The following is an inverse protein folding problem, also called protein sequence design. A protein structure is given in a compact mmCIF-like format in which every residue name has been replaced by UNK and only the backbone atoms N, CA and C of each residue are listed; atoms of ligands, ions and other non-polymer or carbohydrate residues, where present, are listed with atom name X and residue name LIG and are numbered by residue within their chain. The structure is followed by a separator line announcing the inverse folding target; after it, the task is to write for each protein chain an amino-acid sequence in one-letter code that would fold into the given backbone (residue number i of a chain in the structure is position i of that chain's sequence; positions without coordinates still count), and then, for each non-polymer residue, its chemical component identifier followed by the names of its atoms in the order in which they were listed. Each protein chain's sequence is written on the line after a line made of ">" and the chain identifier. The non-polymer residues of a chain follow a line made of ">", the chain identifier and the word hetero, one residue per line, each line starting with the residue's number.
data_IF_859067360955
#
_entry.id   IF_859067360955
#
_cell.length_a   1.000
_cell.length_b   1.000
_cell.length_c   1.000
_cell.angle_alpha   90.00
_cell.angle_beta   90.00
_cell.angle_gamma   90.00
#
_symmetry.space_group_name_H-M   'P 1'
#
loop_
_entity.id
_entity.type
_entity.pdbx_description
1 polymer ?
#
# COMPACT_ATOMS: atom_id res chain seq x y z
N UNK A 1 -14.17 13.36 -12.03
CA UNK A 1 -15.26 13.49 -11.81
C UNK A 1 -16.57 12.18 -11.59
N UNK A 2 -16.58 11.68 -10.48
CA UNK A 2 -18.07 9.96 -10.74
C UNK A 2 -19.14 10.04 -10.64
N UNK A 3 -19.71 11.73 -11.19
CA UNK A 3 -20.99 11.51 -12.02
C UNK A 3 -21.91 11.39 -10.58
N UNK A 4 -21.25 11.49 -9.00
CA UNK A 4 -22.07 11.24 -8.28
C UNK A 4 -22.09 12.23 -7.59
N UNK A 5 -20.82 12.32 -6.77
CA UNK A 5 -20.75 13.94 -6.17
C UNK A 5 -20.38 14.96 -7.19
N UNK A 6 -19.57 14.87 -7.99
CA UNK A 6 -19.47 16.11 -8.74
C UNK A 6 -18.20 16.42 -8.13
N UNK A 7 -17.11 15.43 -7.68
CA UNK A 7 -16.51 15.67 -6.97
C UNK A 7 -14.89 14.91 -7.99
N UNK A 8 -13.85 15.59 -7.57
CA UNK A 8 -12.48 14.88 -7.79
C UNK A 8 -11.76 13.66 -7.32
N UNK A 9 -11.14 12.49 -8.14
CA UNK A 9 -10.77 11.04 -6.91
C UNK A 9 -10.13 11.73 -5.56
N UNK A 10 -8.93 12.91 -5.91
CA UNK A 10 -8.47 13.34 -4.64
C UNK A 10 -9.27 13.96 -3.45
N UNK A 11 -10.21 14.83 -4.05
CA UNK A 11 -11.08 15.27 -3.40
C UNK A 11 -12.41 14.32 -2.27
N UNK A 12 -12.60 12.98 -2.92
CA UNK A 12 -13.37 12.03 -2.78
C UNK A 12 -12.34 11.17 -1.46
N UNK A 13 -11.33 11.12 -1.87
CA UNK A 13 -10.04 10.30 -1.18
C UNK A 13 -10.16 10.81 -0.17
N UNK A 14 -9.79 11.74 0.14
CA UNK A 14 -9.31 12.30 2.03
C UNK A 14 -11.11 12.09 2.73
N UNK A 15 -11.83 11.80 1.87
CA UNK A 15 -13.41 11.81 2.78
C UNK A 15 -13.48 10.28 3.52
N UNK A 16 -12.41 9.38 3.09
CA UNK A 16 -12.55 7.72 3.75
C UNK A 16 -11.97 7.47 4.53
N UNK A 17 -12.42 6.55 5.54
CA UNK A 17 -11.66 6.12 6.90
C UNK A 17 -10.46 5.24 6.30
N UNK A 18 -10.75 3.95 5.00
CA UNK A 18 -10.10 2.97 4.88
C UNK A 18 -10.60 2.54 3.24
N UNK A 19 -9.40 2.79 2.61
CA UNK A 19 -9.74 2.40 1.25
C UNK A 19 -9.29 0.48 0.87
N UNK A 20 -9.56 0.11 -0.08
CA UNK A 20 -9.45 -1.48 -0.35
C UNK A 20 -9.35 -1.72 -1.80
N UNK A 21 -8.00 -2.48 -2.18
CA UNK A 21 -7.86 -2.71 -3.61
C UNK A 21 -7.42 -4.27 -3.26
N UNK A 22 -8.34 -4.79 -3.44
CA UNK A 22 -7.78 -6.47 -3.78
C UNK A 22 -7.71 -6.97 -4.83
N UNK A 23 -6.61 -6.33 -5.43
CA UNK A 23 -5.70 -6.48 -7.01
C UNK A 23 -5.25 -8.22 -6.95
N UNK A 24 -5.52 -8.70 -8.43
CA UNK A 24 -5.04 -10.62 -8.27
C UNK A 24 -3.45 -10.07 -8.94
N UNK A 25 -3.42 -8.67 -9.84
CA UNK A 25 -2.10 -8.52 -10.10
C UNK A 25 -2.22 -7.08 -10.23
N UNK A 26 -0.62 -6.49 -10.08
CA UNK A 26 -0.53 -5.20 -9.65
C UNK A 26 0.95 -4.91 -9.68
N UNK A 27 1.71 -5.08 -11.18
CA UNK A 27 3.04 -4.14 -11.08
C UNK A 27 3.57 -3.46 -9.96
N UNK A 28 3.40 -2.18 -9.46
CA UNK A 28 3.52 -1.47 -8.05
C UNK A 28 1.86 -1.02 -7.31
N UNK A 29 0.74 -0.76 -7.76
CA UNK A 29 -0.19 -0.51 -6.62
C UNK A 29 -0.30 0.72 -6.45
N UNK A 30 -0.07 1.90 -7.73
CA UNK A 30 -0.54 3.44 -7.08
C UNK A 30 -1.61 3.76 -6.65
N UNK A 31 -2.30 3.40 -6.35
CA UNK A 31 -3.74 3.24 -5.99
C UNK A 31 -3.62 3.44 -4.83
N UNK A 32 -3.26 2.18 -3.94
CA UNK A 32 -3.32 1.73 -2.72
C UNK A 32 -2.06 2.80 -1.99
N UNK A 33 -0.72 3.49 -2.94
CA UNK A 33 -0.01 3.87 -2.08
C UNK A 33 -0.69 5.34 -2.34
N UNK A 34 -1.05 5.95 -2.98
CA UNK A 34 -1.90 7.42 -2.99
C UNK A 34 -2.84 7.86 -2.33
N UNK A 35 -3.89 6.56 -1.54
CA UNK A 35 -4.54 6.40 -0.45
C UNK A 35 -3.89 6.68 0.51
N UNK A 36 -2.72 5.83 0.96
CA UNK A 36 -1.52 6.18 1.74
C UNK A 36 -1.21 7.58 2.01
N UNK A 37 -0.96 8.20 0.82
CA UNK A 37 -0.53 9.43 0.76
C UNK A 37 -1.35 10.36 1.55
N UNK A 38 -2.43 10.57 0.89
CA UNK A 38 -3.13 11.48 1.79
C UNK A 38 -4.40 10.96 3.13
N UNK A 39 -2.96 10.02 3.65
CA UNK A 39 -3.46 9.47 5.16
C UNK A 39 -4.58 8.35 5.43
N UNK A 40 -5.08 7.81 4.24
CA UNK A 40 -5.71 6.98 4.42
C UNK A 40 -5.47 5.69 4.46
N UNK A 41 -5.85 4.75 5.27
CA UNK A 41 -5.38 3.20 5.85
C UNK A 41 -6.02 2.86 4.40
N UNK A 42 -5.29 1.92 4.13
CA UNK A 42 -5.40 0.57 2.93
C UNK A 42 -5.60 -0.51 3.37
N UNK A 43 -6.10 -1.19 2.38
CA UNK A 43 -6.04 -3.36 2.27
C UNK A 43 -6.15 -3.34 1.13
N UNK A 44 -4.79 -3.82 0.66
CA UNK A 44 -4.06 -4.26 -0.75
C UNK A 44 -3.53 -5.65 -0.42
N UNK A 45 -3.01 -6.72 -1.41
CA UNK A 45 -2.76 -7.98 -1.68
C UNK A 45 -1.13 -7.87 -1.79
N UNK A 46 -0.65 -9.34 -1.28
CA UNK A 46 0.50 -9.95 -1.87
C UNK A 46 0.96 -10.19 -3.11
N UNK A 47 -0.30 -9.73 -3.97
CA UNK A 47 -0.28 -9.71 -5.55
C UNK A 47 0.28 -8.36 -5.90
N UNK A 48 0.13 -7.21 -5.25
CA UNK A 48 0.29 -5.84 -5.62
C UNK A 48 1.77 -5.59 -5.02
N UNK A 49 2.63 -5.38 -6.06
CA UNK A 49 4.53 -5.11 -5.84
C UNK A 49 4.11 -4.19 -4.55
N UNK A 50 3.60 -3.31 -4.31
CA UNK A 50 3.13 -1.79 -3.12
C UNK A 50 2.99 -3.20 -1.51
N UNK A 51 2.33 -3.82 -2.00
CA UNK A 51 1.85 -5.09 -1.03
C UNK A 51 2.95 -5.78 -0.08
N UNK A 52 3.46 -5.93 -1.47
CA UNK A 52 4.52 -7.20 -1.22
C UNK A 52 6.11 -6.27 -0.82
N UNK A 53 6.26 -4.63 -1.21
CA UNK A 53 7.29 -3.98 -0.45
C UNK A 53 6.67 -3.24 0.87
N UNK A 54 5.12 -3.12 0.81
CA UNK A 54 5.03 -2.70 2.78
C UNK A 54 5.60 -4.37 3.75
N UNK A 55 5.11 -4.83 3.12
CA UNK A 55 5.22 -6.96 3.79
C UNK A 55 6.80 -7.07 4.54
N UNK A 56 7.65 -6.33 3.44
CA UNK A 56 9.23 -6.60 3.52
C UNK A 56 9.84 -5.71 4.11
N UNK A 57 9.58 -4.10 3.92
CA UNK A 57 10.39 -3.22 4.29
C UNK A 57 9.65 -2.60 5.73
N UNK A 58 8.40 -2.22 5.62
CA UNK A 58 7.55 -1.77 6.37
C UNK A 58 6.59 -2.58 7.94
N UNK A 59 6.80 -4.12 7.70
CA UNK A 59 6.58 -4.89 8.17
C UNK A 59 4.25 -4.76 8.42
N UNK A 60 4.05 -5.79 8.77
CA UNK A 60 2.91 -6.52 8.51
C UNK A 60 1.70 -6.00 9.47
N UNK A 61 1.83 -5.14 10.62
CA UNK A 61 0.85 -4.72 11.69
C UNK A 61 0.23 -3.45 11.49
N UNK A 62 -0.96 -3.74 10.87
CA UNK A 62 -1.62 -2.57 9.98
C UNK A 62 -1.74 -1.21 10.75
N UNK A 63 -1.91 -1.36 12.01
CA UNK A 63 -2.06 -0.12 12.95
C UNK A 63 -0.63 0.47 12.96
N UNK A 64 0.89 -0.22 12.52
CA UNK A 64 1.90 0.43 12.69
C UNK A 64 1.85 0.92 11.65
N UNK A 65 1.98 0.48 10.13
CA UNK A 65 2.43 0.73 8.84
C UNK A 65 0.95 1.57 8.08
N UNK A 66 -0.15 1.49 8.81
CA UNK A 66 -1.67 1.86 8.13
C UNK A 66 -1.87 1.22 6.94
N UNK A 67 -1.25 0.37 6.59
CA UNK A 67 -1.35 -0.84 5.33
C UNK A 67 -1.74 -2.30 6.04
N UNK A 68 -2.92 -2.91 5.30
CA UNK A 68 -3.27 -4.18 5.26
C UNK A 68 -2.76 -5.14 4.30
N UNK A 69 -2.25 -5.82 4.64
CA UNK A 69 -1.45 -6.66 3.12
C UNK A 69 -1.87 -8.33 3.20
N UNK A 70 -3.16 -8.60 2.63
CA UNK A 70 -3.73 -9.87 2.25
C UNK A 70 -3.13 -10.60 1.71
N UNK A 71 -2.92 -11.90 2.30
CA UNK A 71 -2.46 -12.97 0.96
C UNK A 71 -3.64 -13.34 0.42
N UNK A 72 -3.61 -13.35 -1.05
CA UNK A 72 -4.15 -13.60 -1.95
C UNK A 72 -3.61 -14.75 -2.82
N UNK A 73 -4.14 -16.08 -3.60
CA UNK A 73 -3.95 -16.98 -4.32
C UNK A 73 -5.34 -16.88 -5.18
N UNK A 74 -4.97 -17.92 -6.33
CA UNK A 74 -6.65 -18.78 -7.25
C UNK A 74 -7.26 -19.49 -6.66
N UNK A 75 -6.85 -19.80 -5.48
CA UNK A 75 -7.94 -20.91 -4.73
C UNK A 75 -8.31 -20.34 -3.56
N UNK A 76 -7.92 -19.23 -2.85
CA UNK A 76 -8.36 -18.50 -1.42
C UNK A 76 -9.39 -17.64 -1.51
N UNK A 77 -10.32 -17.68 -2.61
CA UNK A 77 -11.45 -16.50 -2.62
C UNK A 77 -11.97 -16.35 -1.23
N UNK A 78 -12.44 -17.44 -0.95
CA UNK A 78 -13.24 -17.58 0.37
C UNK A 78 -12.49 -16.70 1.70
N UNK A 79 -11.01 -17.24 1.78
CA UNK A 79 -10.47 -16.46 2.82
C UNK A 79 -9.82 -15.30 2.09
N UNK A 80 -9.93 -14.88 1.48
CA UNK A 80 -9.55 -13.50 1.34
C UNK A 80 -10.90 -12.60 1.06
N UNK A 81 -12.21 -13.08 1.38
CA UNK A 81 -13.39 -12.16 1.15
C UNK A 81 -13.60 -12.22 3.31
N UNK A 82 -13.52 -13.06 3.53
CA UNK A 82 -13.67 -12.81 5.19
C UNK A 82 -12.26 -12.00 5.96
N UNK A 83 -11.31 -12.55 5.45
CA UNK A 83 -10.11 -11.51 5.99
C UNK A 83 -9.89 -9.46 5.49
N UNK A 84 -10.71 -9.66 4.72
CA UNK A 84 -11.12 -8.33 3.97
C UNK A 84 -12.27 -7.66 5.03
N UNK A 85 -13.51 -8.44 5.19
CA UNK A 85 -14.47 -8.28 5.87
C UNK A 85 -13.83 -8.02 7.56
N UNK A 86 -13.16 -8.50 7.76
CA UNK A 86 -12.62 -8.51 9.27
C UNK A 86 -11.14 -7.40 9.57
N UNK A 87 -10.69 -6.70 8.55
CA UNK A 87 -9.62 -5.81 8.25
C UNK A 87 -10.95 -4.62 8.37
N UNK A 88 -11.95 -4.19 7.71
CA UNK A 88 -12.79 -3.45 7.21
C UNK A 88 -13.47 -3.32 9.10
N UNK A 89 -13.83 -4.74 10.21
CA UNK A 89 -14.37 -4.19 11.19
C UNK A 89 -13.44 -4.08 12.48
N UNK A 90 -11.91 -4.18 12.04
CA UNK A 90 -11.03 -4.03 13.06
C UNK A 90 -10.91 -2.24 12.50
N UNK A 91 -10.69 -2.26 11.41
CA UNK A 91 -10.64 -0.12 11.37
C UNK A 91 -12.09 -0.02 11.94
N UNK A 92 -13.22 -0.13 11.54
CA UNK A 92 -14.35 0.52 12.19
C UNK A 92 -14.70 0.07 13.67
N UNK A 93 -13.49 -0.44 14.30
CA UNK A 93 -13.86 -0.67 15.65
C UNK A 93 -13.10 0.03 16.37
N UNK A 94 -11.98 0.90 15.82
CA UNK A 94 -10.73 1.72 16.46
C UNK A 94 -11.57 2.55 17.08
N UNK A 95 -11.00 3.07 18.29
CA UNK A 95 -11.35 4.65 18.52
C UNK A 95 -10.90 6.02 17.30
N UNK A 96 -11.75 7.12 17.59
CA UNK A 96 -11.19 7.76 16.46
C UNK A 96 -9.57 8.48 17.08
N UNK A 97 -9.11 8.25 18.25
CA UNK A 97 -7.52 8.13 18.41
C UNK A 97 -6.56 7.59 17.70
N UNK A 98 -7.13 6.17 17.75
CA UNK A 98 -6.10 4.93 17.11
C UNK A 98 -6.57 5.13 15.66
N UNK A 99 -7.73 5.25 15.20
CA UNK A 99 -7.20 5.42 13.98
C UNK A 99 -6.81 6.91 13.01
N UNK A 100 -6.87 7.61 14.05
CA UNK A 100 -5.77 8.92 13.82
C UNK A 100 -4.01 8.47 13.78
N UNK A 101 -3.63 7.49 14.23
CA UNK A 101 -2.59 7.15 15.14
C UNK A 101 -2.30 6.49 13.39
N UNK A 102 -3.07 4.96 12.63
CA UNK A 102 -2.91 4.60 11.93
C UNK A 102 -2.75 5.26 10.56
N UNK A 103 -3.97 6.48 10.16
CA UNK A 103 -3.61 7.51 9.23
C UNK A 103 -2.58 8.36 9.50
N UNK A 104 -1.83 8.15 10.34
CA UNK A 104 -0.21 9.32 10.30
C UNK A 104 0.77 8.22 9.99
N UNK A 105 0.83 6.85 10.53
CA UNK A 105 0.92 5.48 10.23
C UNK A 105 1.38 4.97 8.41
N UNK A 106 -0.15 5.36 8.07
CA UNK A 106 -0.40 5.46 6.37
C UNK A 106 0.48 6.23 6.01
N UNK A 107 0.36 7.52 6.17
CA UNK A 107 1.07 8.62 5.58
C UNK A 107 2.71 8.35 5.83
N UNK A 108 3.45 8.19 6.88
CA UNK A 108 4.42 7.97 7.43
C UNK A 108 5.47 6.66 5.92
N UNK A 109 4.44 5.94 6.16
CA UNK A 109 4.76 4.32 5.12
C UNK A 109 4.81 4.95 3.43
N UNK A 110 3.87 5.88 3.09
CA UNK A 110 4.22 6.82 1.72
C UNK A 110 4.86 7.35 1.72
N UNK A 111 5.23 8.51 2.85
CA UNK A 111 6.99 9.00 2.90
C UNK A 111 8.25 8.05 2.05
N UNK A 112 8.70 6.91 2.60
CA UNK A 112 9.24 5.85 2.78
C UNK A 112 9.32 5.42 1.01
N UNK A 113 7.71 5.67 0.31
CA UNK A 113 7.81 4.67 -1.48
C UNK A 113 8.28 6.35 -2.05
N UNK A 114 9.05 7.21 -1.55
CA UNK A 114 9.30 8.68 -2.54
C UNK A 114 10.41 8.14 -3.17
N UNK A 115 10.15 8.91 -4.57
CA UNK A 115 11.40 8.67 -5.46
C UNK A 115 12.67 8.68 -4.86
N UNK A 116 12.83 9.82 -4.02
CA UNK A 116 14.45 10.24 -3.37
C UNK A 116 15.26 8.79 -2.59
N UNK A 117 14.52 7.74 -2.37
CA UNK A 117 14.19 6.53 -1.95
C UNK A 117 15.05 5.72 -2.44
N UNK A 118 13.66 5.60 -3.48
CA UNK A 118 13.93 4.06 -4.18
C UNK A 118 14.95 4.69 -5.48
N UNK A 119 15.60 5.61 -5.62
CA UNK A 119 16.41 6.02 -6.76
C UNK A 119 18.05 5.09 -5.89
N UNK A 120 18.12 5.23 -4.96
CA UNK A 120 19.35 4.41 -4.61
C UNK A 120 19.46 3.21 -4.56
N UNK A 121 18.32 2.21 -4.97
CA UNK A 121 18.84 0.99 -5.37
C UNK A 121 18.71 0.81 -6.74
N UNK A 122 18.12 2.02 -7.75
CA UNK A 122 18.84 1.88 -9.03
C UNK A 122 19.98 2.53 -9.13
N UNK A 123 20.65 3.47 -8.67
CA UNK A 123 22.29 3.88 -8.86
C UNK A 123 23.21 2.64 -8.00
N UNK A 124 22.41 1.97 -7.51
CA UNK A 124 23.38 0.68 -7.09
C UNK A 124 23.33 -0.44 -8.06
N UNK A 125 22.04 -0.86 -8.36
CA UNK A 125 21.78 -1.66 -10.15
C UNK A 125 22.65 -1.08 -11.20
N UNK A 126 22.42 -0.18 -11.12
CA UNK A 126 23.69 0.31 -12.60
C UNK A 126 24.96 0.22 -12.16
N UNK A 127 25.27 0.27 -10.86
CA UNK A 127 26.88 0.21 -10.49
C UNK A 127 27.57 -1.31 -10.47
N UNK A 128 26.44 -2.53 -10.22
CA UNK A 128 26.43 -3.73 -10.30
C UNK A 128 26.65 -3.71 -12.12
N UNK A 129 25.76 -3.01 -12.17
CA UNK A 129 25.72 -3.75 -14.04
C UNK A 129 27.06 -3.34 -14.62
N UNK A 130 27.50 -2.13 -14.22
CA UNK A 130 29.09 -1.77 -14.69
C UNK A 130 29.67 -2.41 -14.55
N UNK A 131 29.85 -3.05 -13.48
CA UNK A 131 30.87 -3.96 -12.70
C UNK A 131 30.93 -5.31 -13.76
N UNK A 132 29.95 -5.69 -13.69
CA UNK A 132 29.70 -6.72 -14.05
C UNK A 132 29.80 -7.01 -16.24
N UNK A 133 29.70 -5.31 -16.70
CA UNK A 133 30.32 -5.51 -17.94
C UNK A 133 31.47 -5.36 -17.69
N UNK A 134 32.35 -4.74 -17.24
CA UNK A 134 33.95 -4.70 -17.31
C UNK A 134 34.97 -5.55 -16.86
N UNK A 135 33.92 -6.98 -16.06
CA UNK A 135 34.74 -8.51 -16.07
C UNK A 135 34.34 -9.46 -17.23
N UNK A 136 33.49 -8.85 -18.49
CA UNK A 136 33.40 -9.47 -19.38
C UNK A 136 34.06 -8.79 -20.87
N UNK A 137 35.08 -8.26 -20.78
CA UNK A 137 35.79 -7.50 -21.82
C UNK A 137 37.38 -8.06 -21.14
#
# INVERSE_FOLDING_TARGET
>A
NDGIFNMSYYDLLIGFDLTIFPSYYEPWGYTPLESVAFAVPTITTDLAGFGQWVAKSQGMEPKKVGVEVIHRTDSNYSHTVMTVAQGIMNVFALKPTEWRKMSRAAQKTAKMALWSHFITYYDTAYSLALEAAKSRQ
#
